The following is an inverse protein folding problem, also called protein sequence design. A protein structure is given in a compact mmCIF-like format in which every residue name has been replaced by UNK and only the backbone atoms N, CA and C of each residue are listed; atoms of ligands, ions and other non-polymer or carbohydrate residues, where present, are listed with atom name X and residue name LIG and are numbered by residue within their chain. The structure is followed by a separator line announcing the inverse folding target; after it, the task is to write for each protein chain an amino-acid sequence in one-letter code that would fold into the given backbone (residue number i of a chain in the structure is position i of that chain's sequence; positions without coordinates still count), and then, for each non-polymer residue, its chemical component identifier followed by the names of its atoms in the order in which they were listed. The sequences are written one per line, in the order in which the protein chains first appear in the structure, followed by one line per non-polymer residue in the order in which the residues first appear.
data_IF_178699272668
#
_entry.id   IF_178699272668
#
_cell.length_a   1.000
_cell.length_b   1.000
_cell.length_c   1.000
_cell.angle_alpha   90.00
_cell.angle_beta   90.00
_cell.angle_gamma   90.00
#
_symmetry.space_group_name_H-M   'P 1'
#
loop_
_entity.id
_entity.type
_entity.pdbx_description
1 polymer ?
#
# COMPACT_ATOMS: atom_id res chain seq x y z
N UNK A 1 1.93 -1.95 7.08
CA UNK A 1 1.83 -2.71 5.65
C UNK A 1 0.52 -3.14 5.54
N UNK A 2 0.32 -4.44 5.83
CA UNK A 2 -1.02 -5.44 5.53
C UNK A 2 -1.87 -4.49 6.42
N UNK A 3 -1.36 -4.79 7.69
CA UNK A 3 -2.27 -4.26 8.72
C UNK A 3 -3.59 -2.98 8.33
N UNK A 4 -2.13 -2.26 8.21
CA UNK A 4 -2.21 -0.50 7.80
C UNK A 4 -3.56 -0.77 6.77
N UNK A 5 -3.73 -1.56 5.54
CA UNK A 5 -4.75 -1.48 4.61
C UNK A 5 -5.78 -1.91 5.38
N UNK A 6 -5.66 -3.01 6.17
CA UNK A 6 -7.06 -3.82 6.82
C UNK A 6 -7.54 -2.93 7.55
N UNK A 7 -6.64 -2.03 8.46
CA UNK A 7 -7.83 -0.81 9.41
C UNK A 7 -8.48 0.22 8.56
N UNK A 8 -7.80 0.88 7.60
CA UNK A 8 -8.17 1.61 6.29
C UNK A 8 -9.76 1.20 5.71
N UNK A 9 -9.74 -0.09 5.08
CA UNK A 9 -10.99 -0.62 4.75
C UNK A 9 -12.10 -0.92 5.67
N UNK A 10 -12.32 -0.78 6.88
CA UNK A 10 -13.05 -0.31 8.04
C UNK A 10 -13.61 0.96 8.48
N UNK A 11 -12.10 1.67 8.53
CA UNK A 11 -12.10 2.79 9.13
C UNK A 11 -12.30 4.12 8.10
N UNK A 12 -12.04 4.01 6.73
CA UNK A 12 -12.79 4.56 5.82
C UNK A 12 -13.86 4.28 5.19
N UNK A 13 -14.39 3.09 5.46
CA UNK A 13 -15.99 2.58 5.01
C UNK A 13 -15.95 2.61 3.36
N UNK A 14 -14.87 2.04 2.97
CA UNK A 14 -14.50 1.75 1.49
C UNK A 14 -14.87 -0.03 1.51
N UNK A 15 -14.84 -0.50 -0.20
CA UNK A 15 -15.34 -1.52 -0.66
C UNK A 15 -14.51 -2.38 -0.08
N UNK A 16 -13.16 -2.14 -0.22
CA UNK A 16 -12.32 -3.15 -0.19
C UNK A 16 -10.72 -2.23 -0.37
N UNK A 17 -9.23 -3.37 -0.26
CA UNK A 17 -8.16 -2.67 -0.36
C UNK A 17 -7.38 -3.59 -0.60
N UNK A 18 -6.28 -3.19 -1.44
CA UNK A 18 -5.34 -4.03 -2.16
C UNK A 18 -3.65 -3.49 -1.61
N UNK A 19 -3.07 -4.06 -1.52
CA UNK A 19 -1.86 -4.35 -1.02
C UNK A 19 -0.78 -4.66 -1.68
N UNK A 20 0.00 -3.66 -2.41
CA UNK A 20 0.68 -3.98 -3.25
C UNK A 20 2.19 -4.56 -2.46
N UNK A 21 2.55 -6.05 -2.46
CA UNK A 21 3.28 -6.49 -1.40
C UNK A 21 3.38 -8.56 -1.53
N UNK A 22 5.23 -8.56 -1.36
CA UNK A 22 5.09 -10.17 -1.79
C UNK A 22 5.76 -10.51 0.23
N UNK A 23 5.44 -9.92 0.74
CA UNK A 23 5.09 -10.24 2.56
C UNK A 23 6.61 -10.43 2.42
N UNK A 24 7.27 -11.86 3.17
CA UNK A 24 8.57 -11.90 3.73
C UNK A 24 9.38 -12.42 2.06
N UNK A 25 8.96 -12.24 0.99
CA UNK A 25 9.43 -13.04 -0.37
C UNK A 25 10.80 -11.56 -0.45
N UNK A 26 11.92 -12.57 -1.22
CA UNK A 26 13.10 -11.75 -1.48
C UNK A 26 12.73 -11.06 -2.53
N UNK A 27 13.82 -9.66 -3.04
CA UNK A 27 13.63 -8.41 -3.51
C UNK A 27 13.08 -8.96 -4.78
N UNK A 28 13.44 -10.24 -5.98
CA UNK A 28 12.43 -10.35 -7.29
C UNK A 28 10.82 -10.52 -7.16
N UNK A 29 10.63 -10.85 -6.11
CA UNK A 29 9.20 -11.33 -5.94
C UNK A 29 8.21 -9.94 -5.54
N UNK A 30 6.97 -10.00 -6.62
CA UNK A 30 5.80 -8.94 -6.23
C UNK A 30 4.77 -9.72 -5.80
N UNK A 31 3.52 -8.64 -5.44
CA UNK A 31 2.28 -9.75 -5.12
C UNK A 31 1.44 -8.72 -4.52
N UNK A 32 -0.10 -9.00 -4.72
CA UNK A 32 -0.75 -8.17 -3.89
C UNK A 32 -1.90 -9.48 -3.18
N UNK A 33 -1.95 -8.02 -1.74
CA UNK A 33 -3.15 -8.94 -1.34
C UNK A 33 -4.24 -7.93 -0.90
N UNK A 34 -5.37 -8.70 -1.61
CA UNK A 34 -6.86 -8.49 -1.46
C UNK A 34 -7.45 -8.36 0.00
N UNK A 35 -8.68 -7.25 0.25
CA UNK A 35 -8.85 -7.46 1.70
C UNK A 35 -10.52 -6.81 1.17
N UNK A 36 -11.61 -6.99 1.71
CA UNK A 36 -12.97 -6.50 1.34
C UNK A 36 -13.55 -5.64 1.97
N UNK A 37 -14.58 -4.78 2.15
CA UNK A 37 -15.22 -3.78 3.32
C UNK A 37 -15.15 -4.72 4.55
N UNK A 38 -15.14 -4.11 5.48
CA UNK A 38 -15.12 -4.64 6.81
C UNK A 38 -13.76 -5.31 7.51
N UNK A 39 -12.74 -4.82 6.43
CA UNK A 39 -11.26 -5.79 6.60
C UNK A 39 -11.72 -7.61 6.56
N UNK A 40 -12.39 -7.71 5.34
CA UNK A 40 -13.11 -9.22 5.45
C UNK A 40 -11.95 -9.78 4.37
N UNK A 41 -11.73 -10.79 4.33
CA UNK A 41 -10.58 -11.78 4.31
C UNK A 41 -11.53 -12.21 2.46
N UNK A 42 -10.24 -11.92 1.55
CA UNK A 42 -10.98 -12.45 0.39
C UNK A 42 -10.18 -13.32 -0.07
N UNK A 43 -11.12 -14.94 -0.25
CA UNK A 43 -10.29 -16.54 -0.36
C UNK A 43 -10.87 -16.89 -1.57
N UNK A 44 -10.36 -18.10 -2.26
CA UNK A 44 -11.29 -18.76 -3.17
C UNK A 44 -12.33 -19.25 -2.91
N UNK A 45 -12.96 -19.16 -2.10
CA UNK A 45 -14.56 -19.37 -1.88
C UNK A 45 -15.41 -18.04 -1.22
N UNK A 46 -14.69 -17.08 -1.06
CA UNK A 46 -15.49 -15.65 -0.64
C UNK A 46 -14.95 -14.32 -2.25
N UNK A 47 -14.44 -14.71 -3.01
CA UNK A 47 -14.18 -14.12 -4.03
C UNK A 47 -13.10 -14.01 -5.25
N UNK A 48 -11.60 -14.87 -4.90
CA UNK A 48 -10.35 -14.75 -5.21
C UNK A 48 -10.88 -15.69 -6.56
N UNK A 49 -11.40 -16.50 -6.67
CA UNK A 49 -11.85 -17.42 -8.11
C UNK A 49 -12.94 -16.72 -9.05
N UNK A 50 -13.71 -15.93 -8.04
CA UNK A 50 -14.49 -14.96 -9.13
C UNK A 50 -13.22 -14.19 -9.80
N UNK A 51 -12.68 -13.37 -9.10
CA UNK A 51 -11.19 -12.46 -9.72
C UNK A 51 -10.58 -13.19 -10.66
N UNK A 52 -10.52 -14.06 -10.28
CA UNK A 52 -9.30 -14.89 -11.55
C UNK A 52 -10.39 -15.36 -12.90
N UNK A 53 -11.59 -15.68 -12.41
CA UNK A 53 -12.31 -16.03 -13.87
C UNK A 53 -12.66 -14.63 -14.70
N UNK A 54 -12.44 -13.72 -13.68
CA UNK A 54 -13.07 -12.55 -14.08
C UNK A 54 -11.54 -11.79 -15.15
N UNK A 55 -10.68 -11.83 -14.78
CA UNK A 55 -9.14 -11.49 -15.30
C UNK A 55 -8.68 -11.94 -16.37
N UNK A 56 -9.05 -13.72 -16.38
CA UNK A 56 -8.75 -14.93 -17.79
C UNK A 56 -9.79 -14.13 -18.59
N UNK A 57 -10.65 -13.47 -18.06
CA UNK A 57 -11.61 -12.99 -20.01
C UNK A 57 -11.68 -11.42 -20.23
N UNK A 58 -11.14 -10.67 -19.13
CA UNK A 58 -11.03 -9.46 -19.76
C UNK A 58 -9.70 -9.23 -20.65
N UNK A 59 -10.34 -8.79 -21.34
CA UNK A 59 -9.26 -7.86 -22.63
C UNK A 59 -8.73 -6.72 -22.04
N UNK A 60 -7.11 -6.51 -21.63
CA UNK A 60 -6.84 -5.42 -20.84
C UNK A 60 -6.91 -4.29 -21.84
N UNK A 61 -7.48 -3.44 -21.14
CA UNK A 61 -7.62 -2.29 -21.94
C UNK A 61 -5.96 -1.56 -22.08
N UNK A 62 -4.79 -2.15 -22.30
CA UNK A 62 -3.76 -2.13 -22.07
C UNK A 62 -2.99 -2.69 -23.55
N UNK A 63 -3.58 -3.90 -23.69
CA UNK A 63 -3.35 -4.06 -25.12
C UNK A 63 -2.76 -3.66 -26.16
N UNK A 64 -2.86 -2.31 -26.28
CA UNK A 64 -2.80 -1.13 -27.27
C UNK A 64 -1.22 -0.95 -27.18
N UNK A 65 -0.53 -1.24 -25.99
CA UNK A 65 0.61 -1.03 -25.83
C UNK A 65 1.87 -1.91 -26.54
N UNK A 66 2.47 -1.47 -27.64
CA UNK A 66 3.29 -2.18 -28.50
C UNK A 66 4.73 -3.54 -27.58
N UNK A 67 4.93 -4.16 -28.22
CA UNK A 67 5.90 -5.42 -28.63
C UNK A 67 6.64 -5.08 -27.06
N UNK A 68 6.08 -6.01 -26.03
CA UNK A 68 6.37 -5.76 -24.36
C UNK A 68 7.59 -6.60 -24.21
N UNK A 69 8.58 -6.92 -25.55
CA UNK A 69 9.83 -7.03 -25.51
C UNK A 69 10.65 -6.12 -25.57
N UNK A 70 10.21 -4.76 -25.78
CA UNK A 70 10.90 -3.34 -26.42
C UNK A 70 10.69 -2.49 -24.53
N UNK A 71 9.29 -3.04 -24.14
CA UNK A 71 9.20 -2.32 -22.91
C UNK A 71 10.75 -2.19 -21.54
N UNK A 72 11.31 -1.66 -21.75
CA UNK A 72 12.72 -1.14 -20.79
C UNK A 72 11.71 -0.41 -19.64
N UNK A 73 11.87 -1.21 -18.42
CA UNK A 73 11.76 -0.55 -17.12
C UNK A 73 11.54 1.26 -17.16
N UNK A 74 12.87 1.89 -17.50
CA UNK A 74 13.11 3.16 -17.99
C UNK A 74 12.29 3.77 -19.57
N UNK A 75 11.30 3.04 -20.26
CA UNK A 75 10.49 3.82 -21.31
C UNK A 75 9.41 3.76 -20.20
N UNK A 76 8.43 3.15 -19.86
CA UNK A 76 7.71 3.97 -18.79
C UNK A 76 7.45 4.93 -17.91
N UNK A 77 8.72 4.37 -17.29
CA UNK A 77 9.75 6.15 -16.86
C UNK A 77 9.74 7.03 -17.52
N UNK A 78 10.00 6.88 -19.10
CA UNK A 78 10.26 8.39 -19.59
C UNK A 78 8.93 8.60 -20.26
N UNK A 79 8.02 7.43 -20.67
CA UNK A 79 6.44 8.72 -20.77
C UNK A 79 6.16 8.82 -19.68
N UNK A 80 6.74 10.55 -19.15
CA UNK A 80 5.83 11.17 -17.93
C UNK A 80 4.79 11.75 -18.51
N UNK A 81 3.97 10.53 -18.07
CA UNK A 81 2.60 10.96 -17.14
C UNK A 81 3.30 11.38 -15.44
N UNK A 82 3.40 12.39 -15.24
CA UNK A 82 3.89 13.06 -14.50
C UNK A 82 3.67 12.38 -13.07
N UNK A 83 3.33 11.58 -12.42
CA UNK A 83 3.41 10.99 -11.23
C UNK A 83 4.59 10.90 -10.58
N UNK A 84 5.64 12.36 -10.08
CA UNK A 84 6.32 12.39 -9.56
C UNK A 84 5.67 13.34 -8.09
N UNK A 85 5.80 11.80 -7.33
CA UNK A 85 5.64 11.77 -6.07
C UNK A 85 7.01 12.69 -5.19
N UNK A 86 6.79 13.88 -4.56
CA UNK A 86 7.11 14.96 -3.92
C UNK A 86 6.88 14.40 -2.11
N UNK A 87 7.99 13.50 -1.51
CA UNK A 87 7.77 13.81 -0.21
C UNK A 87 7.59 14.98 0.42
N UNK A 88 6.73 15.56 0.82
CA UNK A 88 5.85 17.10 1.50
C UNK A 88 5.53 17.12 2.07
N UNK A 89 5.05 17.72 2.88
CA UNK A 89 4.16 18.12 3.63
C UNK A 89 3.30 19.15 2.57
N UNK A 90 1.71 19.49 2.87
CA UNK A 90 1.04 20.27 2.64
C UNK A 90 0.58 20.12 0.37
N UNK A 91 -0.79 19.73 0.78
CA UNK A 91 -1.85 20.40 -0.32
C UNK A 91 -1.92 20.56 -1.64
N UNK A 92 -2.80 19.57 -2.66
CA UNK A 92 -2.83 19.34 -4.09
C UNK A 92 -4.19 20.15 -4.75
N UNK A 93 -3.91 20.69 -5.57
CA UNK A 93 -5.00 20.32 -6.92
C UNK A 93 -4.40 20.77 -7.80
N UNK A 94 -4.38 19.72 -8.65
CA UNK A 94 -4.81 19.99 -10.03
C UNK A 94 -5.31 18.71 -10.87
N UNK A 95 -6.45 18.58 -11.51
CA UNK A 95 -7.09 17.47 -11.85
C UNK A 95 -6.20 17.61 -14.06
N UNK A 96 -5.91 16.31 -13.94
CA UNK A 96 -5.30 16.26 -15.50
C UNK A 96 -6.21 15.13 -16.50
N UNK A 97 -7.06 15.66 -17.82
CA UNK A 97 -7.72 14.88 -18.58
C UNK A 97 -7.13 14.77 -20.18
N UNK A 98 -6.88 13.51 -20.16
CA UNK A 98 -6.25 13.55 -21.84
C UNK A 98 -7.29 12.45 -22.75
N UNK A 99 -7.88 13.27 -23.77
CA UNK A 99 -9.08 12.85 -24.39
C UNK A 99 -7.68 12.12 -25.72
N UNK A 100 -8.73 11.10 -26.46
CA UNK A 100 -8.63 10.14 -27.25
C UNK A 100 -8.96 8.70 -27.51
N UNK A 101 -9.82 8.19 -27.61
CA UNK A 101 -10.02 6.72 -27.95
C UNK A 101 -10.42 6.49 -29.38
N UNK A 102 -10.11 5.59 -30.33
CA UNK A 102 -10.32 5.29 -31.39
C UNK A 102 -12.00 4.32 -31.20
N UNK A 103 -12.08 4.14 -32.27
CA UNK A 103 -13.80 3.51 -32.59
C UNK A 103 -13.40 1.94 -33.08
N UNK A 104 -14.27 0.92 -32.14
CA UNK A 104 -14.04 -0.19 -32.19
C UNK A 104 -15.74 -0.62 -32.17
N UNK A 105 -16.79 -1.51 -32.38
CA UNK A 105 -17.61 -1.62 -32.57
C UNK A 105 -18.84 -2.56 -31.40
N UNK A 106 -17.50 -3.05 -30.28
CA UNK A 106 -18.58 -3.69 -29.32
C UNK A 106 -17.91 -2.89 -27.88
N UNK A 107 -18.93 -2.30 -27.38
CA UNK A 107 -18.22 -1.63 -25.92
C UNK A 107 -18.38 -2.58 -25.18
N UNK A 108 -17.10 -2.64 -24.77
CA UNK A 108 -16.62 -3.58 -23.50
C UNK A 108 -17.32 -2.76 -22.29
N UNK A 109 -17.40 -3.72 -20.98
CA UNK A 109 -18.12 -3.23 -19.87
C UNK A 109 -17.00 -1.89 -18.83
N UNK A 110 -15.46 -2.25 -19.73
CA UNK A 110 -14.97 -1.33 -19.78
C UNK A 110 -14.96 0.13 -20.17
N UNK A 111 -15.89 0.37 -21.44
CA UNK A 111 -16.13 1.68 -21.69
C UNK A 111 -17.17 2.50 -21.69
N UNK A 112 -17.77 1.87 -20.47
CA UNK A 112 -19.05 2.48 -19.43
C UNK A 112 -18.52 3.15 -18.29
N UNK A 113 -16.98 2.67 -17.87
CA UNK A 113 -16.50 3.78 -16.66
C UNK A 113 -16.39 5.08 -17.06
N UNK A 114 -17.32 5.79 -16.08
CA UNK A 114 -17.33 7.38 -16.45
C UNK A 114 -16.27 7.79 -16.10
N UNK A 115 -15.37 8.80 -17.35
CA UNK A 115 -14.59 9.42 -17.47
C UNK A 115 -14.89 10.83 -15.88
N UNK A 116 -13.54 10.16 -15.24
CA UNK A 116 -12.87 10.50 -14.21
C UNK A 116 -13.12 9.58 -13.00
N UNK A 117 -11.74 8.65 -13.08
CA UNK A 117 -11.34 8.24 -11.24
C UNK A 117 -10.82 9.29 -10.73
N UNK A 118 -11.49 9.81 -9.64
CA UNK A 118 -10.86 10.56 -8.50
C UNK A 118 -9.88 9.81 -7.88
N UNK A 119 -8.53 10.13 -7.68
CA UNK A 119 -8.02 9.54 -7.16
C UNK A 119 -7.40 10.72 -5.57
N UNK A 120 -7.44 10.12 -4.68
CA UNK A 120 -7.47 10.99 -3.05
C UNK A 120 -6.18 10.48 -2.34
N UNK A 121 -5.51 10.80 -2.11
CA UNK A 121 -4.79 10.48 -1.07
C UNK A 121 -4.63 11.01 0.06
N UNK A 122 -4.41 10.45 1.14
CA UNK A 122 -4.75 10.06 2.69
C UNK A 122 -4.38 9.36 3.52
N UNK A 123 -3.55 9.97 5.02
CA UNK A 123 -2.95 9.16 5.31
C UNK A 123 -3.48 8.69 6.62
N UNK A 124 -3.73 6.91 6.69
CA UNK A 124 -4.70 6.96 7.94
C UNK A 124 -3.47 6.29 8.97
N UNK A 125 -2.14 6.95 8.98
CA UNK A 125 -1.09 6.48 10.23
C UNK A 125 -1.69 6.97 11.62
N UNK A 126 -2.08 7.98 11.67
CA UNK A 126 -2.69 8.45 12.99
C UNK A 126 -3.59 7.92 13.76
N UNK A 127 -5.13 7.94 13.15
CA UNK A 127 -6.49 6.87 13.71
C UNK A 127 -5.61 5.48 13.55
N UNK A 128 -5.06 4.84 13.05
CA UNK A 128 -4.73 3.73 12.95
C UNK A 128 -3.51 3.36 14.38
N UNK A 129 -2.76 4.18 14.45
CA UNK A 129 -1.70 4.49 15.87
C UNK A 129 -2.45 4.80 17.21
N UNK A 130 -3.65 5.68 16.79
CA UNK A 130 -4.68 5.77 18.18
C UNK A 130 -5.48 4.41 18.11
N UNK A 131 -5.55 3.77 17.39
CA UNK A 131 -6.62 2.33 17.57
C UNK A 131 -5.36 1.26 18.06
N UNK A 132 -4.10 1.08 17.67
CA UNK A 132 -3.16 0.44 18.52
C UNK A 132 -2.57 0.45 20.05
N UNK A 133 -2.63 1.52 20.31
CA UNK A 133 -2.57 2.41 21.59
C UNK A 133 -3.64 1.92 22.47
N UNK A 134 -4.70 1.75 21.91
CA UNK A 134 -6.55 1.27 22.57
C UNK A 134 -5.72 -0.60 23.29
N UNK A 135 -4.88 -0.85 22.80
CA UNK A 135 -4.86 -2.31 23.50
C UNK A 135 -4.19 -2.67 24.24
N UNK A 136 -3.23 -1.09 24.73
CA UNK A 136 -2.33 -1.12 26.00
C UNK A 136 -2.65 0.09 27.27
N UNK A 137 -2.09 -0.08 28.24
CA UNK A 137 -1.91 0.96 29.25
C UNK A 137 -1.45 1.07 29.21
N UNK A 138 -0.72 2.59 28.95
CA UNK A 138 0.80 2.99 28.96
C UNK A 138 1.07 3.47 30.17
N UNK A 139 0.02 3.53 30.93
CA UNK A 139 0.34 4.09 32.85
C UNK A 139 1.34 2.80 33.66
N UNK A 140 0.87 1.44 32.83
CA UNK A 140 1.00 0.20 33.59
C UNK A 140 2.33 0.10 32.79
N UNK A 141 3.36 0.46 31.54
CA UNK A 141 4.44 0.62 31.20
C UNK A 141 5.59 1.12 32.00
N UNK A 142 6.74 0.03 32.17
CA UNK A 142 7.48 0.12 33.37
C UNK A 142 9.12 0.63 32.53
N UNK A 143 9.98 1.45 33.07
CA UNK A 143 11.30 1.95 32.92
C UNK A 143 12.28 0.80 31.05
N UNK A 144 12.55 0.79 30.07
CA UNK A 144 12.37 -0.30 29.05
C UNK A 144 13.18 0.15 28.49
N UNK A 145 14.14 -0.89 27.33
CA UNK A 145 14.98 -0.74 26.40
C UNK A 145 14.16 -1.82 25.14
N UNK A 146 13.37 -0.98 24.10
CA UNK A 146 12.83 -2.20 23.22
C UNK A 146 13.58 -1.96 21.52
N UNK A 147 14.04 -3.27 21.68
CA UNK A 147 14.79 -3.39 20.32
C UNK A 147 13.71 -3.44 19.15
N UNK A 148 13.57 -3.02 18.14
CA UNK A 148 12.95 -2.99 17.13
C UNK A 148 13.49 -2.98 15.71
N UNK A 149 13.32 -3.76 14.69
CA UNK A 149 14.21 -4.10 13.30
C UNK A 149 13.00 -4.24 12.97
N UNK A 150 12.93 -3.42 11.76
CA UNK A 150 11.90 -3.03 10.42
C UNK A 150 12.42 -3.76 9.34
N UNK A 151 13.50 -4.52 9.14
CA UNK A 151 13.86 -5.19 8.02
C UNK A 151 14.17 -4.50 7.27
N UNK A 152 14.29 -3.49 6.97
CA UNK A 152 13.88 -2.36 5.74
C UNK A 152 12.82 -2.48 5.18
N UNK A 153 11.42 -2.83 5.60
CA UNK A 153 10.50 -2.98 5.26
C UNK A 153 9.26 -2.27 5.52
N UNK A 154 8.18 -1.94 5.55
CA UNK A 154 7.65 -0.99 5.82
C UNK A 154 6.67 -0.70 7.07
N UNK A 155 7.58 -1.10 8.55
CA UNK A 155 7.12 -1.10 9.51
C UNK A 155 7.58 0.30 10.32
N UNK A 156 9.31 0.80 9.61
CA UNK A 156 9.64 2.01 10.39
C UNK A 156 9.11 2.73 10.79
N UNK A 157 7.77 3.50 9.96
CA UNK A 157 7.29 4.82 10.07
C UNK A 157 6.35 4.44 10.81
N UNK A 158 5.17 3.49 11.06
CA UNK A 158 4.29 3.20 12.11
C UNK A 158 5.11 3.66 13.81
N UNK A 159 6.30 2.68 14.09
CA UNK A 159 7.19 2.42 15.13
C UNK A 159 7.50 3.73 15.51
N UNK A 160 7.84 4.95 14.65
CA UNK A 160 8.54 6.10 14.35
C UNK A 160 6.71 6.95 15.23
N UNK A 161 5.67 6.55 14.76
CA UNK A 161 4.39 7.36 15.50
C UNK A 161 3.84 6.65 16.73
N UNK A 162 4.13 5.27 17.18
CA UNK A 162 4.02 4.99 18.04
C UNK A 162 5.36 5.91 19.10
N UNK A 163 6.40 5.62 19.02
CA UNK A 163 7.28 6.56 19.84
C UNK A 163 7.10 8.11 20.13
N UNK A 164 6.35 8.86 18.83
CA UNK A 164 5.92 9.58 19.24
C UNK A 164 4.91 9.90 20.49
N UNK A 165 4.09 9.11 20.21
CA UNK A 165 2.63 9.24 21.18
C UNK A 165 3.76 8.93 22.86
N UNK A 166 4.42 7.72 22.69
CA UNK A 166 5.06 7.36 24.22
C UNK A 166 5.85 8.32 24.53
N UNK A 167 6.30 9.52 23.71
CA UNK A 167 7.47 10.43 24.10
C UNK A 167 6.36 11.66 24.73
N UNK A 168 5.02 12.01 23.63
CA UNK A 168 4.06 12.61 24.20
C UNK A 168 3.27 12.48 25.72
N UNK A 169 3.71 11.29 25.87
CA UNK A 169 2.54 10.49 27.18
C UNK A 169 3.61 10.61 27.94
N UNK A 170 5.21 10.40 28.22
CA UNK A 170 6.60 10.87 29.05
C UNK A 170 6.04 8.96 29.72
N UNK A 171 5.88 7.95 28.75
CA UNK A 171 5.97 6.40 28.67
C UNK A 171 7.74 6.14 28.98
N UNK A 172 7.97 5.75 29.82
CA UNK A 172 9.62 5.57 30.16
C UNK A 172 10.46 4.62 29.37
N UNK A 173 10.09 4.53 28.21
CA UNK A 173 10.05 3.24 26.98
C UNK A 173 11.39 3.93 25.94
N UNK A 174 12.34 3.66 26.26
CA UNK A 174 13.30 3.69 24.80
C UNK A 174 13.31 2.74 23.41
N UNK A 175 13.28 3.13 22.29
CA UNK A 175 13.37 2.66 21.36
C UNK A 175 14.90 2.29 20.47
N UNK A 176 15.31 1.46 20.22
CA UNK A 176 16.48 0.94 19.71
C UNK A 176 16.10 0.29 18.65
N UNK A 177 16.35 1.10 17.64
CA UNK A 177 15.99 1.14 15.88
C UNK A 177 16.94 0.22 15.01
N UNK A 178 16.53 -0.74 14.34
CA UNK A 178 17.44 -1.10 13.77
C UNK A 178 17.24 -1.90 12.31
N UNK A 179 17.86 -1.65 10.71
CA UNK A 179 17.27 -1.10 9.76
C UNK A 179 16.09 -0.71 9.54
N UNK A 180 15.67 0.52 10.34
CA UNK A 180 14.55 0.82 10.02
C UNK A 180 13.89 1.73 8.80
N UNK A 181 14.66 2.21 7.92
CA UNK A 181 14.33 2.94 7.15
C UNK A 181 14.35 2.12 6.30
N UNK A 182 12.81 2.31 5.59
CA UNK A 182 12.54 1.45 4.33
C UNK A 182 13.50 1.29 2.85
N UNK A 183 13.95 0.29 2.56
CA UNK A 183 14.68 0.29 0.99
C UNK A 183 14.37 -1.37 0.69
N UNK A 184 14.07 -0.86 -0.59
CA UNK A 184 13.23 -2.27 -1.67
C UNK A 184 14.59 -3.22 -1.63
N UNK A 185 15.81 -2.88 -1.65
CA UNK A 185 16.78 -3.50 -1.94
C UNK A 185 17.34 -4.63 -1.08
N UNK A 186 16.74 -4.25 0.17
CA UNK A 186 16.85 -5.04 1.05
C UNK A 186 18.44 -5.51 1.75
N UNK A 187 19.08 -4.41 2.38
CA UNK A 187 20.21 -4.01 2.15
C UNK A 187 21.08 -5.57 3.55
N UNK A 188 19.90 -5.67 4.05
CA UNK A 188 20.12 -6.52 5.26
C UNK A 188 19.70 -7.69 5.68
N UNK A 189 19.40 -8.56 4.02
CA UNK A 189 19.05 -9.57 3.75
C UNK A 189 17.20 -9.34 3.64
N UNK A 190 16.51 -11.19 3.17
CA UNK A 190 15.44 -10.27 3.31
C UNK A 190 15.04 -10.13 4.21
N UNK A 191 13.60 -9.49 4.10
CA UNK A 191 12.56 -9.02 5.11
C UNK A 191 11.67 -9.85 5.99
N UNK A 192 12.20 -11.33 6.37
CA UNK A 192 11.61 -12.72 7.66
C UNK A 192 12.77 -12.34 8.38
N UNK A 193 11.33 -12.14 9.23
CA UNK A 193 11.59 -12.36 10.80
C UNK A 193 12.25 -13.61 11.08
N UNK A 194 12.40 -14.62 10.86
CA UNK A 194 12.44 -15.97 10.91
C UNK A 194 14.31 -16.33 11.00
N UNK A 195 14.38 -15.58 9.61
CA UNK A 195 16.30 -15.54 9.51
C UNK A 195 17.01 -14.79 10.51
#
# INVERSE_FOLDING_TARGET
GTEEIYFASFYLDVDGGIEVTASHNPMDYNGMKLVGRDALPISGDSGLNDIRDLAEKLVSPFEQAADLSTLDVKTINSKKMDYSFHWGEQDIPEIITTSEAASSTEKSPLEELPNKALYHQQSILDPYVEHLLTYIDLTKLNSLKLVVNAGNGAAGHVIDAIEAQFKSANVPVEFIKVHHEADGSFPNGIPNPLL
#
